data_IF_298716161565
#
_entry.id   IF_298716161565
#
_cell.length_a   1.000
_cell.length_b   1.000
_cell.length_c   1.000
_cell.angle_alpha   90.00
_cell.angle_beta   90.00
_cell.angle_gamma   90.00
#
_symmetry.space_group_name_H-M   'P 1'
#
loop_
_entity.id
_entity.type
_entity.pdbx_description
1 polymer ?
#
# COMPACT_ATOMS: atom_id res chain seq x y z
N UNK A 1 -4.94 18.21 30.26
CA UNK A 1 -4.18 16.77 29.32
C UNK A 1 -4.00 17.53 28.22
N UNK A 2 -2.09 17.17 28.31
CA UNK A 2 -1.34 17.25 26.82
C UNK A 2 -1.86 16.24 26.01
N UNK A 3 -3.18 16.02 25.41
CA UNK A 3 -3.26 15.14 23.80
C UNK A 3 -1.74 15.31 23.01
N UNK A 4 -1.58 14.52 22.37
CA UNK A 4 -0.79 14.16 21.65
C UNK A 4 -1.26 14.90 20.00
N UNK A 5 -0.85 16.09 20.01
CA UNK A 5 -1.61 16.76 18.86
C UNK A 5 -0.44 16.45 17.67
N UNK A 6 -0.92 15.15 17.34
CA UNK A 6 -0.05 14.53 16.35
C UNK A 6 -0.49 15.69 15.28
N UNK A 7 -0.74 16.92 14.41
CA UNK A 7 -1.04 17.70 13.38
C UNK A 7 -1.33 16.69 12.37
N UNK A 8 -2.83 16.85 12.55
CA UNK A 8 -3.60 15.90 11.41
C UNK A 8 -3.48 15.63 9.55
N UNK A 9 -2.55 17.13 9.31
CA UNK A 9 -2.06 17.32 7.81
C UNK A 9 -0.80 16.37 8.23
N UNK A 10 -0.14 15.70 9.02
CA UNK A 10 0.70 15.11 8.78
C UNK A 10 0.40 13.55 8.97
N UNK A 11 -1.03 13.51 9.24
CA UNK A 11 -0.99 11.62 9.12
C UNK A 11 -1.94 11.72 8.04
N UNK A 12 -2.40 12.65 7.41
CA UNK A 12 -2.80 12.83 5.94
C UNK A 12 -1.92 12.71 5.23
N UNK A 13 -0.82 13.25 5.22
CA UNK A 13 0.65 13.32 3.94
C UNK A 13 0.97 11.98 4.36
N UNK A 14 1.36 11.40 5.33
CA UNK A 14 1.97 10.01 5.58
C UNK A 14 0.46 8.81 4.91
N UNK A 15 -0.84 8.96 4.97
CA UNK A 15 -1.51 8.45 4.10
C UNK A 15 -1.31 8.71 3.03
N UNK A 16 -1.52 9.48 2.24
CA UNK A 16 -0.94 9.70 0.91
C UNK A 16 -0.21 9.26 0.40
N UNK A 17 1.12 8.84 0.73
CA UNK A 17 2.53 8.41 0.74
C UNK A 17 2.30 6.70 0.71
N UNK A 18 1.35 6.39 2.00
CA UNK A 18 1.42 5.10 1.72
C UNK A 18 0.19 4.44 0.60
N UNK A 19 -0.44 4.89 0.49
CA UNK A 19 -1.62 4.92 -0.76
C UNK A 19 -0.67 5.08 -2.29
N UNK A 20 -0.11 6.01 -2.22
CA UNK A 20 0.98 6.05 -3.80
C UNK A 20 1.46 4.81 -3.73
N UNK A 21 2.68 4.42 -2.55
CA UNK A 21 3.28 3.36 -2.19
C UNK A 21 2.71 2.21 -2.78
N UNK A 22 0.99 2.16 -2.33
CA UNK A 22 0.82 1.21 -2.77
C UNK A 22 0.40 0.38 -4.12
N UNK A 23 0.01 1.98 -4.89
CA UNK A 23 -0.02 2.01 -6.37
C UNK A 23 1.05 1.29 -6.78
N UNK A 24 1.96 1.88 -6.73
CA UNK A 24 3.22 1.54 -7.43
C UNK A 24 3.77 0.08 -7.11
N UNK A 25 3.63 -0.53 -5.74
CA UNK A 25 3.80 -1.79 -5.66
C UNK A 25 2.94 -2.80 -6.16
N UNK A 26 1.78 -1.85 -6.61
CA UNK A 26 0.94 -3.06 -7.49
C UNK A 26 1.17 -3.26 -8.71
N UNK A 27 1.57 -2.04 -9.82
CA UNK A 27 1.64 -1.94 -10.94
C UNK A 27 3.40 -2.33 -10.91
N UNK A 28 4.51 -2.53 -10.10
CA UNK A 28 5.77 -3.22 -10.19
C UNK A 28 5.16 -4.88 -10.56
N UNK A 29 4.04 -5.60 -9.94
CA UNK A 29 3.40 -6.69 -10.32
C UNK A 29 3.17 -7.11 -11.27
N UNK A 30 2.42 -6.26 -12.04
CA UNK A 30 1.79 -6.67 -13.20
C UNK A 30 2.96 -6.68 -14.57
N UNK A 31 3.92 -6.61 -14.95
CA UNK A 31 4.67 -7.34 -16.00
C UNK A 31 5.64 -8.16 -15.09
N UNK A 32 5.23 -8.51 -14.10
CA UNK A 32 6.07 -10.37 -13.48
C UNK A 32 5.20 -11.34 -13.57
N UNK A 33 4.12 -11.28 -14.94
CA UNK A 33 2.81 -12.02 -15.32
C UNK A 33 4.01 -13.53 -15.97
N UNK A 34 3.19 -14.60 -15.79
CA UNK A 34 3.49 -15.86 -16.35
C UNK A 34 4.15 -15.85 -17.86
N UNK A 35 3.27 -14.65 -18.11
CA UNK A 35 4.21 -14.82 -20.03
C UNK A 35 5.08 -14.27 -20.03
N UNK A 36 5.70 -13.59 -19.25
CA UNK A 36 7.29 -12.47 -20.00
C UNK A 36 7.92 -14.08 -19.64
N UNK A 37 8.47 -14.76 -19.17
CA UNK A 37 9.35 -15.37 -18.73
C UNK A 37 9.18 -17.12 -19.63
N UNK A 38 8.76 -16.91 -20.65
CA UNK A 38 8.89 -18.15 -21.92
C UNK A 38 9.85 -19.13 -21.46
N UNK A 39 9.30 -20.38 -21.13
CA UNK A 39 11.30 -21.15 -20.77
C UNK A 39 11.77 -21.48 -22.14
N UNK A 40 11.28 -21.20 -23.47
CA UNK A 40 11.76 -21.45 -24.19
C UNK A 40 13.05 -19.73 -24.50
N UNK A 41 13.02 -19.00 -23.83
CA UNK A 41 13.96 -18.10 -23.82
C UNK A 41 15.39 -18.68 -23.01
N UNK A 42 15.28 -19.41 -22.82
CA UNK A 42 16.51 -20.14 -21.73
C UNK A 42 17.27 -21.09 -22.72
N UNK A 43 16.71 -21.91 -24.19
CA UNK A 43 17.42 -22.36 -24.98
C UNK A 43 17.23 -23.78 -24.81
N UNK A 44 17.64 -24.98 -25.04
CA UNK A 44 17.58 -26.59 -25.05
C UNK A 44 18.27 -26.79 -23.79
N UNK A 45 19.48 -26.21 -23.29
CA UNK A 45 20.19 -26.67 -22.14
C UNK A 45 19.08 -26.21 -21.07
N UNK A 46 18.89 -24.47 -21.23
CA UNK A 46 18.03 -24.10 -20.17
C UNK A 46 16.60 -24.62 -19.92
N UNK A 47 16.33 -25.53 -20.99
CA UNK A 47 14.61 -26.44 -20.62
C UNK A 47 15.00 -27.73 -19.85
N UNK A 48 16.33 -28.28 -20.17
CA UNK A 48 17.07 -29.66 -20.17
C UNK A 48 17.09 -29.43 -18.46
N UNK A 49 17.46 -28.35 -17.78
CA UNK A 49 17.83 -27.97 -16.48
C UNK A 49 16.59 -27.60 -15.78
N UNK A 50 15.90 -27.52 -16.71
CA UNK A 50 14.18 -26.57 -15.48
C UNK A 50 14.40 -24.92 -15.43
N UNK A 51 15.29 -24.50 -15.79
CA UNK A 51 15.61 -22.87 -15.95
C UNK A 51 14.72 -22.08 -16.12
N UNK A 52 13.48 -22.43 -17.35
CA UNK A 52 12.17 -21.63 -17.48
C UNK A 52 11.17 -21.69 -15.68
N UNK A 53 11.03 -22.77 -15.51
CA UNK A 53 10.08 -23.32 -14.37
C UNK A 53 10.77 -22.85 -12.96
N UNK A 54 12.58 -22.79 -12.99
CA UNK A 54 12.53 -22.07 -11.69
C UNK A 54 12.89 -20.59 -11.98
N UNK A 55 12.93 -20.03 -13.05
CA UNK A 55 12.58 -18.78 -12.96
C UNK A 55 10.86 -18.21 -12.95
N UNK A 56 9.94 -18.93 -13.71
CA UNK A 56 8.47 -18.62 -13.74
C UNK A 56 8.47 -19.17 -11.81
N UNK A 57 8.64 -19.66 -11.58
CA UNK A 57 8.31 -20.23 -9.89
C UNK A 57 8.79 -18.60 -8.89
N UNK A 58 10.10 -18.29 -9.59
CA UNK A 58 10.94 -17.10 -8.33
C UNK A 58 9.75 -15.93 -8.99
N UNK A 59 9.51 -15.22 -10.14
CA UNK A 59 8.70 -14.09 -10.73
C UNK A 59 7.14 -14.32 -10.47
N UNK A 60 6.92 -15.53 -10.20
CA UNK A 60 5.48 -15.61 -9.45
C UNK A 60 5.42 -15.57 -7.95
N UNK A 61 6.63 -15.92 -6.88
CA UNK A 61 6.85 -15.78 -5.92
C UNK A 61 6.75 -14.31 -5.17
N UNK A 62 7.76 -13.45 -6.37
CA UNK A 62 7.82 -12.19 -6.16
C UNK A 62 6.61 -11.44 -6.23
N UNK A 63 6.14 -11.44 -7.67
CA UNK A 63 4.67 -11.15 -7.92
C UNK A 63 3.66 -10.82 -6.69
N UNK A 64 3.63 -12.32 -6.06
CA UNK A 64 2.85 -12.73 -5.02
C UNK A 64 3.11 -11.38 -3.46
N UNK A 65 4.38 -11.75 -3.25
CA UNK A 65 4.78 -10.76 -2.38
C UNK A 65 4.82 -9.10 -2.71
N UNK A 66 4.59 -9.11 -3.83
CA UNK A 66 4.41 -7.39 -4.56
C UNK A 66 2.75 -6.96 -3.71
N UNK A 67 1.76 -8.15 -4.29
CA UNK A 67 0.35 -7.87 -4.54
C UNK A 67 -0.20 -7.93 -2.91
N UNK A 68 0.43 -8.88 -1.50
CA UNK A 68 0.36 -8.89 -0.63
C UNK A 68 1.00 -7.74 0.37
N UNK A 69 2.17 -6.94 -0.19
CA UNK A 69 2.77 -5.39 0.26
C UNK A 69 1.92 -4.51 0.22
N UNK A 70 1.22 -4.57 -1.78
CA UNK A 70 -0.12 -3.73 -1.87
C UNK A 70 -1.27 -3.56 -0.93
N UNK A 71 -1.81 -4.79 -0.58
CA UNK A 71 -2.60 -5.19 0.08
C UNK A 71 -2.07 -4.44 1.45
N UNK A 72 -1.65 -4.55 2.31
CA UNK A 72 -1.13 -4.31 3.45
C UNK A 72 -0.74 -3.22 3.55
N UNK A 73 -0.24 -2.17 2.71
CA UNK A 73 -0.05 -0.83 2.59
C UNK A 73 -1.55 -0.39 2.54
N UNK A 74 -2.41 -0.42 1.79
CA UNK A 74 -3.66 -0.39 1.34
C UNK A 74 -4.59 -0.35 2.84
N UNK A 75 -4.70 -1.10 3.49
CA UNK A 75 -5.32 -1.49 4.94
C UNK A 75 -4.53 -0.51 5.57
N UNK A 76 -3.25 0.00 5.73
CA UNK A 76 -2.67 0.87 6.57
C UNK A 76 -2.97 2.49 6.26
N UNK A 77 -3.39 2.48 5.03
CA UNK A 77 -3.86 3.84 4.61
C UNK A 77 -5.46 3.98 4.74
N UNK A 78 -5.95 2.98 4.27
CA UNK A 78 -7.19 2.99 5.19
C UNK A 78 -7.89 3.59 6.77
N UNK A 79 -6.63 2.55 7.37
CA UNK A 79 -6.81 2.69 8.90
C UNK A 79 -6.28 4.63 9.45
N UNK A 80 -5.29 4.94 8.97
CA UNK A 80 -4.58 5.83 8.73
C UNK A 80 -5.99 7.22 8.99
N UNK A 81 -6.68 7.08 7.62
CA UNK A 81 -7.93 8.02 7.20
C UNK A 81 -8.50 7.72 7.98
N UNK A 82 -9.15 6.54 8.52
CA UNK A 82 -9.86 6.54 9.71
C UNK A 82 -9.63 7.53 10.82
N UNK A 83 -8.40 7.01 11.25
CA UNK A 83 -8.17 7.70 12.29
C UNK A 83 -8.30 9.54 11.90
N UNK A 84 -7.60 9.82 10.84
CA UNK A 84 -8.22 11.75 10.51
C UNK A 84 -9.28 11.73 10.61
N UNK A 85 -10.20 10.88 10.08
CA UNK A 85 -11.67 11.23 10.04
C UNK A 85 -12.45 11.84 11.49
N UNK A 86 -11.81 10.41 12.85
CA UNK A 86 -12.34 10.55 13.77
C UNK A 86 -11.37 12.20 14.66
N UNK A 87 -10.92 12.18 14.28
CA UNK A 87 -10.00 13.20 14.99
C UNK A 87 -10.29 14.84 14.11
N UNK A 88 -10.06 15.00 12.79
CA UNK A 88 -11.14 16.39 12.14
C UNK A 88 -12.55 16.01 12.71
N UNK A 89 -13.13 15.31 12.74
CA UNK A 89 -14.93 15.59 12.86
C UNK A 89 -14.96 15.78 14.44
N UNK A 90 -14.05 15.70 15.32
CA UNK A 90 -14.01 15.87 16.80
C UNK A 90 -13.58 17.27 17.37
N UNK A 91 -13.19 17.69 16.27
CA UNK A 91 -11.99 19.24 16.61
C UNK A 91 -13.44 20.40 16.08
N UNK A 92 -14.31 19.75 15.16
CA UNK A 92 -14.96 20.49 14.38
C UNK A 92 -16.32 20.79 15.69
N UNK A 93 -16.92 20.00 16.14
CA UNK A 93 -17.86 19.71 17.25
C UNK A 93 -17.44 20.11 18.71
N UNK A 94 -16.09 20.38 18.98
CA UNK A 94 -15.64 20.56 19.91
C UNK A 94 -15.44 22.73 19.59
N UNK A 95 -15.33 22.85 18.54
CA UNK A 95 -15.31 24.25 17.86
C UNK A 95 -16.42 24.51 17.95
N UNK A 96 -17.64 23.99 17.50
CA UNK A 96 -19.10 24.58 17.95
C UNK A 96 -19.92 24.77 18.98
N UNK A 97 -18.96 23.82 20.04
CA UNK A 97 -19.45 23.50 21.29
C UNK A 97 -18.92 25.20 22.06
N UNK A 98 -18.05 25.30 21.58
CA UNK A 98 -17.17 26.64 22.40
C UNK A 98 -17.84 27.94 21.78
N UNK A 99 -18.11 27.97 20.31
CA UNK A 99 -18.61 28.94 19.79
C UNK A 99 -19.97 29.72 20.39
N UNK A 100 -20.93 28.19 21.13
CA UNK A 100 -22.19 27.83 21.48
C UNK A 100 -22.17 28.36 23.22
N UNK A 101 -21.07 28.22 23.65
CA UNK A 101 -20.98 28.75 25.43
C UNK A 101 -20.52 30.09 25.38
N UNK A 102 -19.80 30.42 24.68
CA UNK A 102 -19.57 32.23 24.10
C UNK A 102 -20.82 32.69 23.59
N UNK A 103 -22.11 33.07 23.21
CA UNK A 103 -23.16 33.35 23.20
C UNK A 103 -23.84 33.88 24.20
#
# INVERSE_FOLDING_TARGET
MAGINVSADVIVDYAKKVDDNAAELHAAAEPLGAEDVAPEAFGDLGTEIGLGESYARASEALRGQLIAGSEALKSAGEALHTVVAKHAGGDEEAAEMIARVNR
#
